data_IF_321987932909
#
_entry.id   IF_321987932909
#
_cell.length_a   1.000
_cell.length_b   1.000
_cell.length_c   1.000
_cell.angle_alpha   90.00
_cell.angle_beta   90.00
_cell.angle_gamma   90.00
#
_symmetry.space_group_name_H-M   'P 1'
#
loop_
_entity.id
_entity.type
_entity.pdbx_description
1 polymer ?
#
# COMPACT_ATOMS: atom_id res chain seq x y z
N UNK A 1 -14.89 2.21 -21.53
CA UNK A 1 -14.95 2.36 -20.58
C UNK A 1 -14.27 1.31 -20.10
N UNK A 2 -13.75 2.20 -19.26
CA UNK A 2 -12.83 1.40 -18.58
C UNK A 2 -13.13 0.49 -17.41
N UNK A 3 -14.92 0.26 -17.23
CA UNK A 3 -15.19 -0.28 -16.03
C UNK A 3 -15.37 -1.60 -17.03
N UNK A 4 -15.61 -2.01 -17.91
CA UNK A 4 -15.25 -2.98 -18.21
C UNK A 4 -13.83 -3.83 -18.31
N UNK A 5 -12.92 -3.51 -18.18
CA UNK A 5 -11.65 -4.03 -18.07
C UNK A 5 -10.85 -4.43 -16.78
N UNK A 6 -12.24 -4.48 -15.87
CA UNK A 6 -11.89 -4.77 -14.78
C UNK A 6 -10.78 -6.45 -14.61
N UNK A 7 -9.96 -6.35 -13.63
CA UNK A 7 -8.88 -7.51 -13.33
C UNK A 7 -9.35 -8.34 -11.91
N UNK A 8 -9.55 -9.66 -12.38
CA UNK A 8 -9.60 -9.84 -10.62
C UNK A 8 -8.20 -10.43 -10.14
N UNK A 9 -8.63 -10.08 -9.13
CA UNK A 9 -7.32 -10.56 -8.59
C UNK A 9 -7.49 -11.53 -7.17
N UNK A 10 -6.30 -12.44 -7.08
CA UNK A 10 -6.51 -13.89 -5.81
C UNK A 10 -5.68 -12.88 -4.78
N UNK A 11 -6.77 -12.89 -3.87
CA UNK A 11 -6.21 -12.54 -2.42
C UNK A 11 -6.88 -13.71 -1.41
N UNK A 12 -5.87 -14.14 -0.08
CA UNK A 12 -6.33 -14.46 1.10
C UNK A 12 -7.27 -13.90 1.92
N UNK A 13 -7.94 -14.93 2.44
CA UNK A 13 -9.21 -14.25 3.43
C UNK A 13 -9.10 -12.97 4.34
N UNK A 14 -7.56 -13.27 5.00
CA UNK A 14 -7.19 -12.65 5.73
C UNK A 14 -6.46 -11.15 5.04
N UNK A 15 -6.26 -11.08 4.26
CA UNK A 15 -5.32 -10.23 3.50
C UNK A 15 -5.90 -8.70 3.23
N UNK A 16 -5.54 -7.59 3.29
CA UNK A 16 -5.91 -6.62 3.74
C UNK A 16 -5.07 -6.04 2.70
N UNK A 17 -5.88 -5.40 1.70
CA UNK A 17 -5.68 -5.12 0.36
C UNK A 17 -5.21 -3.29 -0.31
N UNK A 18 -4.30 -2.66 -0.60
CA UNK A 18 -4.11 -1.60 -0.38
C UNK A 18 -4.24 -0.62 -2.00
N UNK A 19 -5.10 0.15 -1.87
CA UNK A 19 -5.46 0.58 -3.28
C UNK A 19 -5.09 1.94 -3.75
N UNK A 20 -4.46 2.07 -4.68
CA UNK A 20 -3.93 3.51 -4.70
C UNK A 20 -4.61 3.66 -6.18
N UNK A 21 -5.75 4.64 -6.87
CA UNK A 21 -6.17 5.08 -7.59
C UNK A 21 -5.98 6.00 -8.13
N UNK A 22 -4.73 6.46 -9.70
CA UNK A 22 -4.67 7.92 -9.69
C UNK A 22 -6.15 8.54 -10.58
N UNK A 23 -6.16 9.43 -10.30
CA UNK A 23 -7.64 10.65 -10.50
C UNK A 23 -7.26 11.07 -12.00
N UNK A 24 -7.74 10.81 -12.63
CA UNK A 24 -7.83 10.76 -14.28
C UNK A 24 -8.85 12.07 -14.99
N UNK A 25 -7.92 13.32 -16.17
CA UNK A 25 -8.82 14.14 -16.57
C UNK A 25 -9.47 13.60 -17.72
N UNK A 26 -9.68 14.43 -17.90
CA UNK A 26 -11.11 14.20 -19.66
C UNK A 26 -10.13 13.42 -20.74
N UNK A 27 -8.88 13.53 -20.81
CA UNK A 27 -8.14 13.43 -21.62
C UNK A 27 -7.43 11.82 -21.11
N UNK A 28 -7.71 11.46 -20.03
CA UNK A 28 -6.96 10.47 -19.64
C UNK A 28 -5.53 11.19 -18.93
N UNK A 29 -5.37 11.99 -18.64
CA UNK A 29 -4.15 12.20 -18.31
C UNK A 29 -4.09 12.56 -16.68
N UNK A 30 -2.92 11.93 -16.14
CA UNK A 30 -2.84 12.34 -14.42
C UNK A 30 -3.08 13.48 -14.52
N UNK A 31 -4.22 13.69 -13.34
CA UNK A 31 -4.04 14.71 -12.20
C UNK A 31 -3.10 15.44 -10.97
N UNK A 32 -2.79 14.37 -11.03
CA UNK A 32 -1.79 14.45 -9.70
C UNK A 32 -2.41 14.15 -8.55
N UNK A 33 -3.81 13.57 -8.85
CA UNK A 33 -4.47 13.46 -7.69
C UNK A 33 -4.38 11.66 -7.33
N UNK A 34 -5.06 11.35 -5.96
CA UNK A 34 -4.53 9.89 -6.12
C UNK A 34 -6.05 9.85 -4.45
N UNK A 35 -6.95 8.29 -5.48
CA UNK A 35 -7.52 7.90 -4.42
C UNK A 35 -6.97 6.96 -3.73
N UNK A 36 -6.61 6.35 -2.03
CA UNK A 36 -6.20 5.64 -1.28
C UNK A 36 -7.17 5.09 -0.58
N UNK A 37 -6.93 3.80 -0.60
CA UNK A 37 -7.96 2.84 0.11
C UNK A 37 -7.91 1.35 0.59
N UNK A 38 -8.57 0.81 1.45
CA UNK A 38 -8.03 -0.53 1.77
C UNK A 38 -9.10 -1.61 1.73
N UNK A 39 -9.54 -2.54 1.73
CA UNK A 39 -10.40 -3.58 1.79
C UNK A 39 -9.47 -5.19 2.20
N UNK A 40 -10.73 -5.28 3.39
CA UNK A 40 -10.62 -6.86 3.83
C UNK A 40 -12.14 -7.54 3.60
N UNK A 41 -11.87 -8.53 3.55
CA UNK A 41 -13.02 -9.39 3.18
C UNK A 41 -13.67 -9.32 4.69
N UNK A 42 -15.51 -9.55 4.76
CA UNK A 42 -15.99 -9.61 5.78
C UNK A 42 -15.49 -11.09 6.41
N UNK A 43 -15.27 -12.18 5.93
CA UNK A 43 -14.70 -13.54 6.56
C UNK A 43 -13.04 -13.33 7.16
N UNK A 44 -12.81 -12.02 7.75
CA UNK A 44 -11.61 -12.29 7.80
C UNK A 44 -11.34 -13.10 9.05
N UNK A 45 -10.75 -13.72 9.20
CA UNK A 45 -10.33 -15.07 10.08
C UNK A 45 -9.38 -14.45 11.49
N UNK A 46 -8.46 -13.49 11.43
CA UNK A 46 -7.81 -13.13 12.13
C UNK A 46 -8.79 -12.74 13.59
N UNK A 47 -8.19 -13.13 14.63
CA UNK A 47 -8.78 -12.79 15.84
C UNK A 47 -8.55 -11.10 16.44
N UNK A 48 -9.63 -10.96 16.97
CA UNK A 48 -9.89 -9.47 16.88
C UNK A 48 -8.91 -8.34 17.48
N UNK A 49 -7.72 -8.85 18.27
CA UNK A 49 -6.96 -7.94 18.81
C UNK A 49 -5.59 -7.51 17.22
N UNK A 50 -5.48 -8.84 16.58
CA UNK A 50 -4.65 -9.24 15.25
C UNK A 50 -5.15 -8.85 14.17
N UNK A 51 -6.33 -8.55 14.29
CA UNK A 51 -7.36 -7.49 13.08
C UNK A 51 -6.97 -6.06 13.23
N UNK A 52 -7.73 -5.64 14.67
CA UNK A 52 -6.89 -4.21 14.73
C UNK A 52 -6.01 -3.49 14.80
N UNK A 53 -4.64 -4.59 14.94
CA UNK A 53 -3.42 -4.16 14.68
C UNK A 53 -3.26 -4.33 13.47
N UNK A 54 -3.18 -5.03 12.74
CA UNK A 54 -2.82 -4.97 11.50
C UNK A 54 -3.69 -3.94 10.16
N UNK A 55 -4.97 -3.88 10.92
CA UNK A 55 -5.79 -2.59 10.67
C UNK A 55 -5.22 -1.36 10.95
N UNK A 56 -4.48 -1.21 12.04
CA UNK A 56 -3.89 0.07 12.21
C UNK A 56 -2.52 0.19 11.68
N UNK A 57 -1.71 -0.51 10.88
CA UNK A 57 -0.67 -0.72 10.13
C UNK A 57 -0.82 -0.14 9.06
N UNK A 58 -2.43 -0.87 8.04
CA UNK A 58 -2.58 -0.74 6.77
C UNK A 58 -2.65 0.95 7.08
N UNK A 59 -3.66 1.76 7.64
CA UNK A 59 -4.14 3.06 7.67
C UNK A 59 -2.80 3.68 8.23
N UNK A 60 -1.68 3.30 9.10
CA UNK A 60 -0.64 4.12 8.62
C UNK A 60 0.06 3.70 7.42
N UNK A 61 0.33 2.91 6.67
CA UNK A 61 0.48 2.77 5.36
C UNK A 61 -0.08 3.78 4.05
N UNK A 62 -1.32 4.01 4.91
CA UNK A 62 -2.17 5.12 3.81
C UNK A 62 -1.87 6.20 4.21
N UNK A 63 -2.06 6.67 5.47
CA UNK A 63 -1.70 7.64 5.78
C UNK A 63 -0.23 8.56 5.81
N UNK A 64 0.84 7.64 4.60
CA UNK A 64 1.87 8.19 4.77
C UNK A 64 1.83 8.74 3.10
N UNK A 65 0.84 8.18 2.45
CA UNK A 65 0.60 9.07 1.32
C UNK A 65 0.09 10.68 0.84
N UNK A 66 -0.50 10.93 2.16
CA UNK A 66 -0.57 12.53 2.45
C UNK A 66 0.43 13.46 2.92
N UNK A 67 1.24 12.36 4.32
CA UNK A 67 2.31 12.80 4.92
C UNK A 67 3.47 13.28 3.83
N UNK A 68 3.27 11.98 2.98
CA UNK A 68 4.44 12.86 1.80
C UNK A 68 4.52 14.04 1.48
N UNK A 69 3.31 14.51 0.93
CA UNK A 69 2.59 15.30 0.20
C UNK A 69 2.92 16.91 1.10
N UNK A 70 2.39 16.60 2.54
CA UNK A 70 2.84 18.10 3.70
C UNK A 70 4.04 18.08 4.20
N UNK A 71 4.53 16.91 4.21
CA UNK A 71 6.44 16.67 4.69
C UNK A 71 7.06 16.23 3.67
N UNK A 72 8.44 17.81 3.64
CA UNK A 72 9.40 17.32 2.68
C UNK A 72 10.28 16.46 3.23
N UNK A 73 10.47 16.79 4.69
CA UNK A 73 11.69 15.98 5.20
C UNK A 73 11.52 14.44 4.85
N UNK A 74 9.67 13.60 5.56
CA UNK A 74 9.57 12.42 5.40
C UNK A 74 10.07 12.40 4.32
N UNK A 75 9.27 12.89 2.98
CA UNK A 75 9.32 12.62 1.47
C UNK A 75 10.37 12.01 1.03
N UNK A 76 11.60 12.49 2.03
CA UNK A 76 13.04 12.63 1.08
C UNK A 76 13.36 11.53 2.29
N UNK A 77 12.78 11.39 3.50
CA UNK A 77 13.49 9.42 3.62
C UNK A 77 13.23 8.83 3.00
N UNK A 78 12.16 8.67 2.84
CA UNK A 78 11.77 8.15 1.74
C UNK A 78 12.17 7.78 0.37
N UNK A 79 12.41 8.42 -0.12
CA UNK A 79 13.13 8.23 -1.12
C UNK A 79 15.20 7.67 -1.04
N UNK A 80 15.42 8.57 0.24
CA UNK A 80 16.78 7.44 0.46
C UNK A 80 16.79 6.19 0.61
N UNK A 81 15.60 5.79 1.69
CA UNK A 81 15.33 4.41 2.03
C UNK A 81 15.47 3.37 0.67
N UNK A 82 14.39 4.13 -0.28
CA UNK A 82 13.79 3.25 -1.43
C UNK A 82 15.17 3.36 -2.47
N UNK A 83 16.02 4.30 -2.30
CA UNK A 83 17.46 3.90 -3.25
C UNK A 83 18.21 3.06 -2.53
N UNK A 84 18.54 3.09 -1.10
CA UNK A 84 19.28 2.29 -0.56
C UNK A 84 18.72 0.58 -0.69
N UNK A 85 17.50 -0.12 -0.53
CA UNK A 85 17.25 -0.91 -1.07
C UNK A 85 17.31 -1.37 -2.22
N UNK A 86 16.92 -0.22 -3.47
CA UNK A 86 17.45 -0.82 -4.66
C UNK A 86 18.49 -0.97 -4.84
N UNK A 87 19.57 -0.37 -4.19
CA UNK A 87 20.94 -0.92 -4.54
C UNK A 87 21.42 -2.21 -3.55
N UNK A 88 20.63 -2.26 -2.70
CA UNK A 88 21.24 -3.76 -2.10
C UNK A 88 20.54 -5.00 -2.79
N UNK A 89 19.31 -4.74 -2.57
CA UNK A 89 18.48 -5.83 -3.49
C UNK A 89 18.50 -6.01 -4.66
N UNK A 90 18.67 -5.34 -5.89
CA UNK A 90 19.03 -5.35 -7.25
C UNK A 90 17.93 -5.30 -7.73
N UNK A 91 17.00 -4.91 -7.14
CA UNK A 91 15.41 -5.29 -7.58
C UNK A 91 14.52 -3.67 -7.46
N UNK A 92 14.44 -2.98 -8.51
CA UNK A 92 13.17 -1.75 -8.61
C UNK A 92 11.99 -1.80 -7.49
N UNK A 93 11.16 -2.91 -7.90
CA UNK A 93 9.97 -2.55 -7.48
C UNK A 93 9.78 -4.38 -7.01
N UNK A 94 8.60 -4.41 -5.98
CA UNK A 94 8.18 -5.77 -5.77
C UNK A 94 7.27 -5.82 -6.86
N UNK A 95 7.40 -7.44 -7.24
CA UNK A 95 6.58 -7.92 -8.18
C UNK A 95 5.49 -8.37 -7.76
N UNK A 96 4.47 -8.90 -8.28
CA UNK A 96 2.95 -9.50 -7.79
C UNK A 96 3.31 -10.91 -7.77
N UNK A 97 4.33 -11.57 -8.12
CA UNK A 97 5.21 -12.65 -8.34
C UNK A 97 5.52 -13.03 -6.78
N UNK A 98 6.30 -12.48 -6.28
CA UNK A 98 7.12 -12.32 -5.31
C UNK A 98 6.79 -11.71 -4.06
N UNK A 99 6.84 -12.87 -2.84
CA UNK A 99 6.33 -12.21 -1.76
C UNK A 99 7.79 -12.23 -0.73
N UNK A 100 7.55 -10.51 0.07
CA UNK A 100 8.90 -10.04 0.49
C UNK A 100 8.05 -10.03 1.64
N UNK A 101 8.51 -10.82 2.84
CA UNK A 101 8.25 -11.03 4.04
C UNK A 101 9.02 -9.92 4.99
N UNK A 102 7.95 -9.16 5.83
CA UNK A 102 8.96 -8.19 6.60
C UNK A 102 7.94 -8.30 7.73
N UNK A 103 9.55 -8.65 9.08
CA UNK A 103 9.27 -8.64 10.36
C UNK A 103 8.90 -7.44 11.21
N UNK A 104 7.44 -7.56 11.54
CA UNK A 104 7.06 -6.09 12.51
C UNK A 104 6.98 -6.48 13.92
N UNK A 105 7.59 -5.97 15.34
CA UNK A 105 7.23 -6.52 16.45
C UNK A 105 7.13 -5.29 17.26
N UNK A 106 7.08 -4.22 16.80
CA UNK A 106 6.72 -2.94 17.41
C UNK A 106 5.70 -2.49 17.84
N UNK A 107 4.56 -3.49 16.72
CA UNK A 107 3.23 -3.12 17.26
C UNK A 107 2.84 -4.34 18.32
N UNK A 108 3.61 -5.35 18.39
CA UNK A 108 2.83 -6.68 19.50
C UNK A 108 3.90 -6.59 20.76
N UNK A 109 4.20 -4.80 21.30
CA UNK A 109 4.70 -4.82 22.67
C UNK A 109 3.92 -5.03 23.78
#
# INVERSE_FOLDING_TARGET
MKGEDRIFVDFEPNDFVIRVSPVLDEQDGWTGDLRVGYMTLDENYLKDDDYQHVDLLTNLMLAAVPLMEEDVKFRNSLYKYHERVLKTQGKPKISHEEDNVVHLDFGKQ
#
